data_IF_955554852123
#
_entry.id   IF_955554852123
#
_cell.length_a   1.000
_cell.length_b   1.000
_cell.length_c   1.000
_cell.angle_alpha   90.00
_cell.angle_beta   90.00
_cell.angle_gamma   90.00
#
_symmetry.space_group_name_H-M   'P 1'
#
loop_
_entity.id
_entity.type
_entity.pdbx_description
1 polymer ?
#
# COMPACT_ATOMS: atom_id res chain seq x y z
N UNK A 1 -62.09 56.00 25.71
CA UNK A 1 -60.64 56.77 25.38
C UNK A 1 -59.22 56.13 26.27
N UNK A 2 -59.46 55.74 27.31
CA UNK A 2 -58.42 55.35 28.02
C UNK A 2 -57.59 53.97 27.35
N UNK A 3 -58.28 52.96 27.77
CA UNK A 3 -57.85 51.85 26.90
C UNK A 3 -56.99 51.72 25.63
N UNK A 4 -57.48 51.96 24.52
CA UNK A 4 -56.53 52.72 23.23
C UNK A 4 -55.15 53.34 23.62
N UNK A 5 -55.48 54.16 24.86
CA UNK A 5 -53.90 54.87 24.54
C UNK A 5 -52.73 53.59 25.75
N UNK A 6 -53.52 52.85 26.53
CA UNK A 6 -52.58 51.53 27.60
C UNK A 6 -52.16 50.93 26.02
N UNK A 7 -53.15 50.08 25.07
CA UNK A 7 -53.15 49.44 24.20
C UNK A 7 -51.47 49.94 23.12
N UNK A 8 -51.86 51.22 22.35
CA UNK A 8 -50.11 51.89 21.92
C UNK A 8 -49.20 51.92 22.30
N UNK A 9 -48.78 52.18 23.84
CA UNK A 9 -48.23 52.26 24.51
C UNK A 9 -47.18 50.73 24.82
N UNK A 10 -48.30 49.79 24.77
CA UNK A 10 -47.77 48.74 24.84
C UNK A 10 -47.20 48.07 23.63
N UNK A 11 -47.90 48.75 22.25
CA UNK A 11 -47.31 48.03 20.94
C UNK A 11 -46.07 48.94 20.96
N UNK A 12 -46.05 50.00 21.61
CA UNK A 12 -44.58 50.86 21.28
C UNK A 12 -43.47 50.14 21.95
N UNK A 13 -43.66 50.20 23.06
CA UNK A 13 -42.60 49.32 24.10
C UNK A 13 -42.47 48.02 23.47
N UNK A 14 -43.34 47.05 23.05
CA UNK A 14 -42.60 45.49 22.28
C UNK A 14 -42.02 46.14 21.14
N UNK A 15 -42.35 47.29 20.09
CA UNK A 15 -41.81 47.16 19.10
C UNK A 15 -40.49 47.65 19.36
N UNK A 16 -40.09 48.41 20.36
CA UNK A 16 -39.11 48.87 20.87
C UNK A 16 -37.90 47.94 21.15
N UNK A 17 -38.75 47.27 22.02
CA UNK A 17 -37.79 46.02 22.85
C UNK A 17 -37.24 44.96 21.74
N UNK A 18 -37.97 44.72 21.02
CA UNK A 18 -37.87 43.82 19.64
C UNK A 18 -36.66 44.07 18.79
N UNK A 19 -36.52 45.18 18.38
CA UNK A 19 -35.49 46.07 17.76
C UNK A 19 -34.19 45.71 19.20
N UNK A 20 -33.67 46.46 20.00
CA UNK A 20 -33.08 46.32 20.88
C UNK A 20 -32.36 45.11 21.12
N UNK A 21 -33.33 43.69 21.32
CA UNK A 21 -33.13 42.60 21.10
C UNK A 21 -32.01 41.96 19.77
N UNK A 22 -32.65 42.14 18.94
CA UNK A 22 -32.04 42.11 17.57
C UNK A 22 -30.81 42.62 17.23
N UNK A 23 -30.62 44.16 17.45
CA UNK A 23 -29.21 44.32 17.46
C UNK A 23 -28.17 43.59 18.88
N UNK A 24 -29.07 43.23 19.85
CA UNK A 24 -27.47 42.70 21.00
C UNK A 24 -27.37 41.07 20.66
N UNK A 25 -28.48 41.27 19.63
CA UNK A 25 -28.19 39.39 19.57
C UNK A 25 -27.07 39.44 18.10
N UNK A 26 -27.30 40.17 16.84
CA UNK A 26 -26.49 40.64 16.11
C UNK A 26 -24.89 41.06 16.71
N UNK A 27 -25.18 41.53 17.84
CA UNK A 27 -23.70 42.08 18.19
C UNK A 27 -22.66 41.16 18.88
N UNK A 28 -23.57 39.63 19.12
CA UNK A 28 -22.22 38.85 20.07
C UNK A 28 -21.74 37.92 18.86
N UNK A 29 -22.74 38.00 17.75
CA UNK A 29 -22.09 36.91 16.54
C UNK A 29 -20.71 37.05 15.98
N UNK A 30 -19.88 38.34 16.03
CA UNK A 30 -18.75 38.71 15.39
C UNK A 30 -17.60 38.03 16.76
N UNK A 31 -17.38 36.55 16.33
CA UNK A 31 -16.35 35.72 16.98
C UNK A 31 -14.80 36.77 16.30
N UNK A 32 -14.31 37.08 17.05
CA UNK A 32 -13.28 37.91 16.93
C UNK A 32 -12.40 37.33 16.28
N UNK A 33 -12.43 36.10 15.17
CA UNK A 33 -11.66 35.72 14.75
C UNK A 33 -11.20 36.62 13.08
N UNK A 34 -10.03 36.90 12.37
CA UNK A 34 -10.15 37.65 11.49
C UNK A 34 -10.11 36.65 10.20
N UNK A 35 -11.08 37.18 9.45
CA UNK A 35 -11.28 36.39 8.31
C UNK A 35 -10.45 36.10 7.34
N UNK A 36 -9.79 34.85 7.27
CA UNK A 36 -8.53 35.07 6.35
C UNK A 36 -9.26 34.57 4.49
N UNK A 37 -8.81 35.21 3.85
CA UNK A 37 -9.19 34.97 2.46
C UNK A 37 -7.67 34.45 1.84
N UNK A 38 -7.78 33.19 1.65
CA UNK A 38 -6.56 32.57 1.15
C UNK A 38 -6.61 31.87 0.14
N UNK A 39 -5.47 32.29 -0.71
CA UNK A 39 -5.53 31.44 -2.42
C UNK A 39 -5.50 29.88 -1.87
N UNK A 40 -6.51 29.11 -2.10
CA UNK A 40 -6.95 27.76 -2.35
C UNK A 40 -5.85 27.05 -3.80
N UNK A 41 -5.51 26.41 -3.65
CA UNK A 41 -5.07 25.43 -5.27
C UNK A 41 -4.55 24.25 -4.37
N UNK A 42 -4.69 23.47 -5.74
CA UNK A 42 -4.10 21.97 -5.42
C UNK A 42 -2.70 21.50 -4.84
N UNK A 43 -2.35 22.59 -4.78
CA UNK A 43 -0.38 22.60 -4.27
C UNK A 43 -0.20 23.48 -3.16
N UNK A 44 -1.02 24.51 -2.59
CA UNK A 44 -0.87 25.28 -1.87
C UNK A 44 -0.82 25.13 -0.53
N UNK A 45 0.18 25.46 0.37
CA UNK A 45 0.03 25.10 1.88
C UNK A 45 0.08 26.63 2.23
N UNK A 46 -0.55 26.43 3.63
CA UNK A 46 -0.32 27.94 4.12
C UNK A 46 -0.48 27.58 5.82
N UNK A 47 0.92 28.44 6.57
CA UNK A 47 0.30 28.97 8.44
C UNK A 47 0.15 29.50 8.37
N UNK A 48 -0.67 29.72 9.27
CA UNK A 48 -1.49 31.54 9.75
C UNK A 48 -0.59 31.09 11.77
N UNK A 49 -0.38 32.09 11.81
CA UNK A 49 -0.04 31.90 13.24
C UNK A 49 -0.71 33.28 13.81
N UNK A 50 -1.90 33.09 14.96
CA UNK A 50 -2.45 34.35 15.38
C UNK A 50 -2.25 34.59 16.22
N UNK A 51 -1.82 35.80 16.40
CA UNK A 51 -1.16 36.34 18.06
C UNK A 51 -2.63 37.43 18.54
N UNK A 52 -3.27 37.19 19.43
CA UNK A 52 -4.25 38.48 20.10
C UNK A 52 -3.77 39.50 21.06
N UNK A 53 -3.73 40.37 20.40
CA UNK A 53 -2.84 41.33 21.19
C UNK A 53 -3.85 41.63 22.42
N UNK A 54 -2.58 41.48 23.66
CA UNK A 54 -3.81 41.66 25.10
C UNK A 54 -4.34 39.99 25.78
N UNK A 55 -4.00 38.87 25.06
CA UNK A 55 -4.57 37.79 25.68
C UNK A 55 -3.61 36.50 25.35
N UNK A 56 -3.53 35.59 26.36
CA UNK A 56 -2.34 34.47 26.08
C UNK A 56 -2.35 33.54 25.48
N UNK A 57 -3.46 34.04 24.73
CA UNK A 57 -3.86 32.89 23.58
C UNK A 57 -3.79 33.23 22.15
N UNK A 58 -2.50 32.18 21.93
CA UNK A 58 -2.16 31.75 20.83
C UNK A 58 -2.85 30.67 19.55
N UNK A 59 -3.24 30.77 18.31
CA UNK A 59 -3.89 29.59 17.62
C UNK A 59 -3.31 29.48 16.60
N UNK A 60 -2.63 28.82 15.94
CA UNK A 60 -1.64 27.76 15.26
C UNK A 60 -3.00 27.31 13.70
N UNK A 61 -3.11 27.80 13.03
CA UNK A 61 -3.76 26.98 12.06
C UNK A 61 -2.72 26.68 10.56
N UNK A 62 -2.42 25.14 10.64
CA UNK A 62 -1.84 24.86 9.17
C UNK A 62 -2.42 23.89 8.32
N UNK A 63 -2.57 24.09 7.10
CA UNK A 63 -3.03 23.40 5.98
C UNK A 63 -2.11 23.46 4.96
N UNK A 64 -1.94 21.96 4.53
CA UNK A 64 -0.81 21.27 3.96
C UNK A 64 -2.07 20.60 2.56
N UNK A 65 -2.12 20.80 1.41
CA UNK A 65 -2.27 20.15 0.40
C UNK A 65 -0.89 19.91 -0.45
N UNK A 66 -1.42 18.60 -0.90
CA UNK A 66 0.10 17.66 -1.54
C UNK A 66 1.36 17.77 -0.58
N UNK A 67 1.46 17.09 0.75
CA UNK A 67 3.10 17.17 1.13
C UNK A 67 3.03 15.77 0.85
N UNK A 68 4.19 14.87 -0.32
CA UNK A 68 4.41 13.87 -1.08
C UNK A 68 5.23 13.61 -0.14
N UNK A 69 4.78 12.69 0.97
CA UNK A 69 5.25 11.68 2.37
C UNK A 69 5.82 10.43 1.59
N UNK A 70 7.23 10.56 1.36
CA UNK A 70 8.04 9.24 0.60
C UNK A 70 7.67 7.86 1.46
N UNK A 71 7.32 7.09 0.79
CA UNK A 71 7.19 5.50 1.55
C UNK A 71 8.43 4.68 1.44
N UNK A 72 8.98 4.37 2.06
CA UNK A 72 9.92 3.48 2.18
C UNK A 72 9.56 1.99 2.04
N UNK A 73 9.47 1.24 1.37
CA UNK A 73 9.21 -0.61 0.89
C UNK A 73 10.86 -0.93 1.03
N UNK A 74 11.01 -1.64 2.20
CA UNK A 74 11.79 -2.60 2.15
C UNK A 74 12.19 -3.59 2.34
N UNK A 75 12.79 -4.57 0.74
CA UNK A 75 12.23 -5.98 0.69
C UNK A 75 13.29 -6.65 0.74
N UNK A 76 13.48 -7.74 1.49
CA UNK A 76 14.41 -8.25 2.06
C UNK A 76 14.73 -9.87 1.01
N UNK A 77 14.81 -9.81 -0.31
CA UNK A 77 14.89 -11.23 -0.95
C UNK A 77 16.00 -12.67 -0.65
N UNK A 78 15.81 -13.63 -0.27
CA UNK A 78 16.59 -14.65 0.27
C UNK A 78 16.19 -15.58 -1.80
N UNK A 79 17.45 -15.71 -2.30
CA UNK A 79 18.24 -16.43 -3.75
C UNK A 79 18.72 -17.02 -2.85
N UNK A 80 18.11 -18.51 -3.47
CA UNK A 80 19.33 -19.68 -3.13
C UNK A 80 20.15 -19.72 -3.61
N UNK A 81 21.63 -19.63 -3.34
CA UNK A 81 22.74 -20.31 -4.04
C UNK A 81 22.42 -21.25 -5.01
N UNK A 82 23.10 -20.76 -6.30
CA UNK A 82 23.13 -22.15 -7.54
C UNK A 82 23.66 -23.36 -6.90
N UNK A 83 23.18 -24.55 -8.01
CA UNK A 83 23.53 -26.03 -7.73
C UNK A 83 24.63 -26.32 -6.79
N UNK A 84 25.65 -26.01 -7.28
CA UNK A 84 27.09 -25.91 -6.69
C UNK A 84 27.38 -25.36 -5.37
N UNK A 85 26.79 -23.72 -5.00
CA UNK A 85 27.26 -23.58 -3.99
C UNK A 85 26.19 -23.52 -2.51
N UNK A 86 26.10 -24.49 -1.79
CA UNK A 86 25.60 -24.29 -0.65
C UNK A 86 25.30 -23.34 0.04
N UNK A 87 24.44 -22.41 0.22
CA UNK A 87 23.79 -21.29 0.93
C UNK A 87 22.45 -20.34 0.59
N UNK A 88 22.36 -20.09 1.09
CA UNK A 88 21.21 -18.36 0.90
C UNK A 88 22.19 -17.37 0.89
N UNK A 89 21.53 -16.42 -0.29
CA UNK A 89 21.88 -15.29 -0.56
C UNK A 89 20.99 -14.04 -0.45
N UNK A 90 21.26 -13.75 0.83
CA UNK A 90 19.99 -12.11 1.39
C UNK A 90 20.30 -10.90 -0.05
N UNK A 91 19.50 -10.51 -0.39
CA UNK A 91 19.90 -8.99 -1.60
C UNK A 91 18.71 -8.05 -0.89
N UNK A 92 18.88 -6.77 -0.79
CA UNK A 92 18.20 -6.17 0.54
C UNK A 92 17.88 -4.76 -1.27
N UNK A 93 16.51 -4.55 -1.30
CA UNK A 93 15.87 -3.90 -2.27
C UNK A 93 15.21 -2.38 -1.50
N UNK A 94 15.60 -0.93 -1.58
CA UNK A 94 15.35 -0.51 -1.19
C UNK A 94 14.80 0.72 -2.37
N UNK A 95 13.41 0.82 -1.71
CA UNK A 95 11.91 1.45 -2.48
C UNK A 95 11.44 2.23 -1.98
N UNK A 96 11.89 4.25 -2.30
CA UNK A 96 11.66 4.81 -2.36
C UNK A 96 10.44 5.42 -3.10
N UNK A 97 9.31 5.88 -2.66
CA UNK A 97 8.13 6.30 -3.36
C UNK A 97 7.41 7.39 -2.77
N UNK A 98 7.00 8.58 -3.61
CA UNK A 98 6.10 9.57 -3.27
C UNK A 98 4.83 8.95 -2.79
N UNK A 99 3.66 9.21 -1.66
CA UNK A 99 2.43 9.15 -2.15
C UNK A 99 1.58 9.50 -2.10
N UNK A 100 0.50 8.77 -3.74
CA UNK A 100 -0.45 9.83 -3.74
C UNK A 100 0.26 9.40 -5.53
N UNK A 101 1.37 8.95 -5.92
CA UNK A 101 0.99 7.91 -6.97
C UNK A 101 0.59 6.85 -6.98
N UNK A 102 -0.03 6.59 -7.77
CA UNK A 102 -0.36 5.02 -8.19
C UNK A 102 0.63 3.63 -7.66
N UNK A 103 0.79 3.05 -6.64
CA UNK A 103 1.09 1.85 -6.48
C UNK A 103 0.51 1.55 -8.06
N UNK A 104 1.92 1.66 -8.92
CA UNK A 104 1.32 0.94 -10.32
C UNK A 104 1.80 -0.31 -10.21
N UNK A 105 1.17 -1.11 -9.78
CA UNK A 105 1.21 -2.68 -9.97
C UNK A 105 1.37 -3.16 -10.94
N UNK A 106 1.38 -2.34 -11.89
CA UNK A 106 2.11 -2.45 -13.31
C UNK A 106 3.95 -2.72 -13.26
N UNK A 107 4.13 -1.96 -12.36
CA UNK A 107 5.95 -2.14 -11.77
C UNK A 107 6.24 -3.62 -11.66
N UNK A 108 4.95 -4.82 -10.87
CA UNK A 108 5.14 -6.13 -11.04
C UNK A 108 4.68 -6.53 -11.91
N UNK A 109 3.91 -6.25 -13.15
CA UNK A 109 3.84 -6.35 -14.98
C UNK A 109 5.28 -5.66 -15.44
N UNK A 110 6.17 -6.08 -14.96
CA UNK A 110 7.30 -6.20 -16.20
C UNK A 110 7.69 -4.86 -16.52
N UNK A 111 8.60 -3.80 -16.56
CA UNK A 111 9.44 -3.06 -17.48
C UNK A 111 9.74 -3.84 -18.52
N UNK A 112 9.50 -3.91 -19.71
CA UNK A 112 9.95 -4.97 -20.95
C UNK A 112 11.51 -5.89 -19.99
N UNK A 113 10.74 -6.93 -19.73
CA UNK A 113 11.75 -8.08 -19.86
C UNK A 113 13.21 -7.79 -20.79
N UNK A 114 14.09 -7.23 -20.00
CA UNK A 114 15.38 -7.43 -20.62
C UNK A 114 15.54 -8.73 -21.21
N UNK A 115 16.20 -8.46 -22.96
CA UNK A 115 16.21 -9.92 -23.68
C UNK A 115 17.21 -10.92 -22.24
N UNK A 116 17.77 -10.46 -21.80
CA UNK A 116 18.25 -11.26 -20.59
C UNK A 116 17.22 -12.07 -19.24
N UNK A 117 16.48 -11.03 -18.98
CA UNK A 117 15.43 -11.76 -18.02
C UNK A 117 14.41 -13.03 -18.57
N UNK A 118 14.04 -12.47 -19.73
CA UNK A 118 13.50 -13.40 -20.70
C UNK A 118 13.76 -14.48 -20.92
N UNK A 119 14.82 -14.79 -21.37
CA UNK A 119 16.01 -16.19 -21.38
C UNK A 119 16.56 -16.60 -19.91
N UNK A 120 16.42 -15.80 -18.77
CA UNK A 120 16.78 -16.56 -17.38
C UNK A 120 15.35 -17.22 -16.79
N UNK A 121 14.13 -16.68 -17.48
CA UNK A 121 13.07 -17.31 -17.31
C UNK A 121 12.87 -18.82 -17.76
N UNK A 122 12.84 -18.28 -19.34
CA UNK A 122 12.81 -19.79 -20.36
C UNK A 122 14.18 -20.49 -20.36
N UNK A 123 15.19 -20.50 -19.82
CA UNK A 123 16.12 -21.70 -19.64
C UNK A 123 15.46 -21.95 -18.07
N UNK A 124 14.94 -21.62 -17.25
CA UNK A 124 14.34 -21.94 -15.31
C UNK A 124 13.61 -22.90 -15.79
N UNK A 125 12.52 -22.32 -16.88
CA UNK A 125 11.88 -23.53 -17.08
C UNK A 125 11.68 -24.77 -17.75
N UNK A 126 12.78 -24.33 -18.99
CA UNK A 126 13.35 -25.78 -20.12
C UNK A 126 13.66 -26.53 -18.99
N UNK A 127 15.08 -25.96 -17.55
CA UNK A 127 15.58 -27.10 -16.71
C UNK A 127 14.22 -27.72 -15.85
N UNK A 128 13.04 -27.03 -15.07
CA UNK A 128 12.20 -27.37 -14.77
C UNK A 128 11.66 -28.61 -15.57
N UNK A 129 11.27 -28.62 -16.82
CA UNK A 129 10.58 -29.98 -17.10
C UNK A 129 11.56 -30.88 -17.33
N UNK A 130 12.84 -30.73 -17.95
CA UNK A 130 14.19 -31.63 -17.76
C UNK A 130 14.04 -32.75 -16.61
N UNK A 131 14.58 -31.61 -15.76
CA UNK A 131 14.62 -32.09 -14.59
C UNK A 131 13.40 -32.91 -13.70
N UNK A 132 12.24 -32.52 -13.97
CA UNK A 132 10.87 -33.16 -13.58
C UNK A 132 10.92 -34.36 -14.15
N UNK A 133 11.15 -34.47 -15.68
CA UNK A 133 11.57 -35.60 -16.52
C UNK A 133 12.31 -36.63 -15.36
N UNK A 134 13.76 -35.72 -15.58
CA UNK A 134 14.55 -37.11 -15.41
C UNK A 134 14.28 -37.15 -13.66
N UNK A 135 13.62 -36.20 -12.58
CA UNK A 135 13.33 -36.99 -11.65
C UNK A 135 11.75 -37.74 -11.41
N UNK A 136 11.17 -37.56 -12.11
CA UNK A 136 10.34 -38.85 -12.49
C UNK A 136 10.84 -39.95 -12.85
N UNK A 137 11.80 -40.22 -13.40
CA UNK A 137 12.25 -41.82 -13.57
C UNK A 137 12.95 -42.18 -12.57
N UNK A 138 13.35 -41.18 -11.66
CA UNK A 138 14.02 -41.78 -10.27
C UNK A 138 13.32 -42.15 -9.33
N UNK A 139 11.67 -41.21 -9.14
CA UNK A 139 10.99 -41.44 -8.71
C UNK A 139 10.30 -42.55 -8.78
N UNK A 140 10.29 -42.97 -9.91
CA UNK A 140 9.64 -44.41 -10.71
C UNK A 140 10.49 -45.72 -10.44
N UNK A 141 11.80 -45.51 -10.64
CA UNK A 141 12.48 -46.59 -10.27
C UNK A 141 12.31 -46.57 -8.62
N UNK A 142 12.54 -46.03 -8.08
CA UNK A 142 12.05 -46.84 -6.70
C UNK A 142 10.26 -47.15 -6.00
N UNK A 143 9.25 -47.06 -7.60
CA UNK A 143 8.33 -47.19 -7.25
C UNK A 143 8.11 -48.97 -7.16
N UNK A 144 8.82 -49.53 -7.56
CA UNK A 144 8.89 -50.98 -7.05
C UNK A 144 8.93 -51.66 -5.42
N UNK A 145 9.82 -50.97 -4.52
CA UNK A 145 9.83 -51.30 -3.50
C UNK A 145 8.68 -50.62 -2.79
N UNK A 146 8.13 -49.75 -2.83
CA UNK A 146 6.60 -48.83 -2.51
C UNK A 146 5.13 -49.75 -2.63
N UNK A 147 5.48 -50.26 -3.88
CA UNK A 147 4.04 -50.85 -4.58
C UNK A 147 4.25 -52.35 -3.98
N UNK A 148 4.65 -53.16 -3.45
CA UNK A 148 4.61 -53.87 -2.41
C UNK A 148 3.47 -54.10 -1.72
N UNK A 149 2.66 -52.71 -1.29
CA UNK A 149 1.36 -52.60 -0.67
C UNK A 149 0.24 -53.29 -1.50
N UNK A 150 -0.84 -53.98 -1.92
CA UNK A 150 -1.64 -54.13 -2.58
C UNK A 150 -2.63 -53.29 -2.56
N UNK A 151 -2.70 -52.34 -1.85
CA UNK A 151 -3.92 -51.57 -2.04
C UNK A 151 -3.11 -49.87 -2.13
N UNK A 152 -1.96 -49.86 -1.54
CA UNK A 152 -2.25 -48.15 -1.41
C UNK A 152 -0.37 -47.77 -2.09
N UNK A 153 -0.05 -49.26 -2.96
CA UNK A 153 1.60 -48.94 -3.82
C UNK A 153 1.20 -48.27 -4.66
N UNK A 154 0.28 -47.77 -5.57
CA UNK A 154 -0.02 -47.12 -7.19
C UNK A 154 0.13 -45.62 -6.29
N UNK A 155 -0.48 -44.86 -5.04
CA UNK A 155 -0.96 -43.83 -4.36
C UNK A 155 0.61 -43.85 -4.00
N UNK A 156 1.29 -44.73 -3.58
CA UNK A 156 2.74 -44.22 -2.85
C UNK A 156 3.64 -44.22 -3.88
N UNK A 157 3.30 -45.05 -4.94
CA UNK A 157 4.46 -44.75 -6.11
C UNK A 157 4.32 -43.51 -6.74
N UNK A 158 3.04 -43.24 -6.99
CA UNK A 158 2.32 -41.61 -7.11
C UNK A 158 2.93 -40.40 -6.47
N UNK A 159 2.55 -40.92 -5.16
CA UNK A 159 3.88 -40.03 -3.96
C UNK A 159 4.89 -39.57 -3.98
N UNK A 160 5.97 -40.81 -4.46
CA UNK A 160 7.29 -41.06 -4.67
C UNK A 160 7.81 -40.06 -6.02
N UNK A 161 6.95 -40.72 -7.05
CA UNK A 161 7.19 -39.69 -8.61
C UNK A 161 6.79 -38.42 -8.52
N UNK A 162 6.11 -37.81 -7.80
CA UNK A 162 5.32 -36.09 -7.19
C UNK A 162 6.85 -35.66 -6.76
N UNK A 163 7.78 -36.40 -5.61
CA UNK A 163 8.26 -36.13 -4.86
C UNK A 163 9.71 -35.95 -5.79
N UNK A 164 9.67 -36.45 -6.46
CA UNK A 164 11.10 -36.59 -7.44
C UNK A 164 10.93 -35.71 -8.70
N UNK A 165 9.62 -35.52 -9.05
CA UNK A 165 9.38 -34.24 -9.88
C UNK A 165 9.98 -32.91 -9.25
N UNK A 166 9.15 -32.89 -8.10
CA UNK A 166 9.19 -31.85 -7.19
C UNK A 166 10.53 -31.49 -6.90
N UNK A 167 11.64 -32.31 -6.33
CA UNK A 167 13.33 -32.32 -6.34
C UNK A 167 13.66 -31.79 -7.51
N UNK A 168 13.75 -32.75 -8.82
CA UNK A 168 14.26 -32.81 -9.68
C UNK A 168 13.67 -31.20 -10.39
N UNK A 169 12.50 -31.01 -10.55
CA UNK A 169 12.31 -29.55 -11.12
C UNK A 169 13.14 -28.35 -10.60
N UNK A 170 13.32 -28.47 -9.17
CA UNK A 170 13.92 -27.51 -8.73
C UNK A 170 15.32 -27.42 -8.97
N UNK A 171 16.45 -28.90 -8.96
CA UNK A 171 17.65 -28.83 -9.49
C UNK A 171 17.76 -28.28 -10.36
N UNK A 172 16.93 -29.35 -11.74
CA UNK A 172 17.27 -28.96 -13.03
C UNK A 172 16.66 -27.35 -13.62
N UNK A 173 15.39 -26.52 -12.69
CA UNK A 173 15.68 -25.36 -12.86
C UNK A 173 16.77 -24.56 -12.26
N UNK A 174 17.83 -24.92 -11.29
CA UNK A 174 19.03 -24.30 -10.64
C UNK A 174 20.01 -24.46 -11.57
N UNK A 175 20.13 -25.71 -12.29
CA UNK A 175 21.29 -25.64 -13.61
C UNK A 175 21.12 -25.08 -14.34
N UNK A 176 20.04 -24.92 -15.15
CA UNK A 176 19.90 -24.31 -16.33
C UNK A 176 19.88 -22.71 -16.16
N UNK A 177 19.43 -22.21 -14.83
CA UNK A 177 19.85 -20.80 -14.50
C UNK A 177 21.32 -20.37 -14.25
N UNK A 178 21.92 -21.59 -13.91
CA UNK A 178 23.40 -21.14 -13.61
C UNK A 178 24.42 -21.33 -14.79
N UNK A 179 23.74 -21.96 -15.47
CA UNK A 179 24.74 -22.38 -17.10
C UNK A 179 24.33 -21.02 -17.93
N UNK A 180 23.43 -20.59 -17.47
CA UNK A 180 23.26 -18.89 -18.39
C UNK A 180 23.39 -17.57 -17.65
N UNK A 181 24.28 -18.01 -16.68
CA UNK A 181 24.98 -17.09 -15.61
C UNK A 181 23.73 -15.91 -14.99
N UNK A 182 22.57 -16.77 -14.92
CA UNK A 182 21.23 -16.93 -13.98
C UNK A 182 21.54 -17.12 -12.83
#
# INVERSE_FOLDING_TARGET
>A
MTQQRWLLLGVGIAFGASNVVAISLLGRGQSGLPKFNLPVSQYSSYSIDVYKAGETESYNIKHRMHDPKIVEELRTIEKPAGVFRKGKSETYILKQSPVGDEFNQSSIRSPELTAKQAECIEAGAAGKMQGRLVGSAVGTAAAPTLAGVPVLGPFLAGAATMLGMDQGSKVGSQIAKDFKDC
#
